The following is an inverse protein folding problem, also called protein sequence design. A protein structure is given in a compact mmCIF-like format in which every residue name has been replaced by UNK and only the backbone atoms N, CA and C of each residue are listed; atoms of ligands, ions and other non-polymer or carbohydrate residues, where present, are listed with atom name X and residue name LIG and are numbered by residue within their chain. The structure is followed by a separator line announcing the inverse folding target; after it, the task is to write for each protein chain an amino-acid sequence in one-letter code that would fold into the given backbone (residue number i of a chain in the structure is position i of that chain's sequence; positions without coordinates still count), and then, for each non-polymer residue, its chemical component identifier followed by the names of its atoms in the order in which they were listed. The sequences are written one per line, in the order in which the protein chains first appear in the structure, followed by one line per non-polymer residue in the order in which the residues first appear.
data_IF_060167549999
#
_entry.id   IF_060167549999
#
_cell.length_a   1.000
_cell.length_b   1.000
_cell.length_c   1.000
_cell.angle_alpha   90.00
_cell.angle_beta   90.00
_cell.angle_gamma   90.00
#
_symmetry.space_group_name_H-M   'P 1'
#
loop_
_entity.id
_entity.type
_entity.pdbx_description
1 polymer ?
#
# COMPACT_ATOMS: atom_id res chain seq x y z
N UNK A 1 -22.30 -0.59 9.02
CA UNK A 1 -21.21 -0.24 9.71
C UNK A 1 -21.34 0.85 10.07
N UNK A 2 -20.53 0.92 11.33
CA UNK A 2 -20.57 2.60 11.52
C UNK A 2 -19.59 3.28 10.97
N UNK A 3 -19.65 4.59 10.71
CA UNK A 3 -18.82 5.95 10.09
C UNK A 3 -17.55 5.99 10.34
N UNK A 4 -17.19 5.44 11.76
CA UNK A 4 -15.91 5.68 12.22
C UNK A 4 -15.09 4.63 11.50
N UNK A 5 -15.55 3.54 11.03
CA UNK A 5 -14.57 2.16 10.28
C UNK A 5 -14.68 2.61 9.02
N UNK A 6 -15.66 3.64 8.30
CA UNK A 6 -15.19 3.91 6.63
C UNK A 6 -14.16 5.00 6.69
N UNK A 7 -14.29 5.57 7.73
CA UNK A 7 -13.45 7.19 7.40
C UNK A 7 -12.04 6.46 8.04
N UNK A 8 -12.20 5.47 8.91
CA UNK A 8 -10.40 4.74 9.17
C UNK A 8 -9.79 3.86 7.95
N UNK A 9 -10.63 3.00 7.41
CA UNK A 9 -10.31 2.43 6.11
C UNK A 9 -9.97 3.12 5.15
N UNK A 10 -10.75 4.72 4.71
CA UNK A 10 -10.52 5.80 3.61
C UNK A 10 -9.16 5.94 4.07
N UNK A 11 -8.66 6.73 5.10
CA UNK A 11 -7.58 7.26 5.67
C UNK A 11 -6.42 5.40 5.70
N UNK A 12 -6.40 4.88 5.67
CA UNK A 12 -5.68 3.16 5.56
C UNK A 12 -5.31 3.07 4.25
N UNK A 13 -6.20 3.47 3.09
CA UNK A 13 -5.89 3.07 1.75
C UNK A 13 -5.29 4.59 1.67
N UNK A 14 -5.47 5.44 1.70
CA UNK A 14 -4.12 6.81 1.63
C UNK A 14 -2.94 6.81 2.31
N UNK A 15 -2.98 5.82 2.94
CA UNK A 15 -1.67 6.21 3.90
C UNK A 15 -0.95 4.61 3.12
N UNK A 16 -1.47 3.83 2.78
CA UNK A 16 -1.37 2.81 1.46
C UNK A 16 -0.78 3.30 0.13
N UNK A 17 -1.43 4.01 -0.43
CA UNK A 17 -1.36 4.72 -1.62
C UNK A 17 0.14 5.98 -1.38
N UNK A 18 0.00 6.28 -0.50
CA UNK A 18 1.46 7.31 -0.15
C UNK A 18 2.39 6.54 0.20
N UNK A 19 2.30 4.82 0.80
CA UNK A 19 3.99 4.87 1.49
C UNK A 19 3.97 3.66 -0.17
N UNK A 20 3.21 3.38 -1.15
CA UNK A 20 3.50 2.60 -2.20
C UNK A 20 4.07 3.46 -3.01
N UNK A 21 3.42 4.62 -3.30
CA UNK A 21 3.93 6.26 -3.90
C UNK A 21 5.28 5.65 -3.55
N UNK A 22 5.78 6.13 -2.52
CA UNK A 22 6.97 6.57 -2.20
C UNK A 22 7.98 5.34 -2.17
N UNK A 23 7.67 3.94 -2.24
CA UNK A 23 8.92 2.92 -2.86
C UNK A 23 8.29 3.36 -3.94
N UNK A 24 7.11 3.39 -5.06
CA UNK A 24 7.43 3.39 -6.38
C UNK A 24 8.88 4.06 -7.25
N UNK A 25 8.59 5.65 -6.22
CA UNK A 25 9.08 6.82 -6.44
C UNK A 25 10.69 7.12 -6.08
N UNK A 26 11.08 5.82 -5.15
CA UNK A 26 12.09 5.96 -4.62
C UNK A 26 13.27 4.58 -5.26
N UNK A 27 12.24 3.68 -6.27
CA UNK A 27 12.87 2.53 -6.25
C UNK A 27 14.08 2.58 -7.04
N UNK A 28 14.11 3.36 -7.89
CA UNK A 28 15.93 3.42 -8.49
C UNK A 28 16.65 4.44 -7.83
N UNK A 29 16.29 4.49 -6.92
CA UNK A 29 17.25 5.40 -5.74
C UNK A 29 18.81 4.49 -5.09
N UNK A 30 19.49 4.36 -4.95
CA UNK A 30 20.35 3.20 -4.57
C UNK A 30 21.47 4.33 -3.56
N UNK A 31 21.79 3.10 -2.38
CA UNK A 31 23.04 3.36 -1.53
C UNK A 31 23.70 4.20 -2.06
N UNK A 32 24.67 3.57 -3.05
CA UNK A 32 25.93 3.98 -3.70
C UNK A 32 25.60 5.32 -4.07
N UNK A 33 24.43 5.95 -4.18
CA UNK A 33 24.29 7.21 -4.92
C UNK A 33 23.65 8.30 -3.66
N UNK A 34 22.99 7.42 -2.45
CA UNK A 34 22.32 8.73 -1.35
C UNK A 34 22.39 7.52 -0.07
N UNK A 35 23.38 7.59 0.64
CA UNK A 35 23.33 6.86 1.99
C UNK A 35 22.12 6.83 2.83
N UNK A 36 21.23 5.47 3.23
CA UNK A 36 20.24 4.92 4.01
C UNK A 36 19.24 4.97 3.52
N UNK A 37 19.00 4.93 2.28
CA UNK A 37 17.80 5.40 1.19
C UNK A 37 17.32 4.04 1.04
N UNK A 38 18.19 3.11 1.39
CA UNK A 38 17.61 1.16 1.46
C UNK A 38 17.02 0.86 3.24
N UNK A 39 17.98 1.74 3.78
CA UNK A 39 17.35 1.34 5.39
C UNK A 39 15.97 2.36 5.56
N UNK A 40 15.52 3.50 4.70
CA UNK A 40 14.23 3.94 5.08
C UNK A 40 13.43 3.05 4.10
N UNK A 41 13.08 2.87 2.80
CA UNK A 41 12.73 2.06 2.41
C UNK A 41 12.26 0.76 2.79
N UNK A 42 12.92 0.11 3.45
CA UNK A 42 12.67 -0.92 4.65
C UNK A 42 11.80 -0.62 5.92
N UNK A 43 11.92 0.34 6.02
CA UNK A 43 10.80 0.81 7.27
C UNK A 43 9.31 0.96 6.84
N UNK A 44 9.37 0.89 5.30
CA UNK A 44 7.79 1.56 4.63
C UNK A 44 7.06 0.14 4.30
N UNK A 45 6.25 -0.51 4.79
CA UNK A 45 5.44 -1.55 5.09
C UNK A 45 3.81 -1.16 4.60
N UNK A 46 3.72 -0.76 3.06
CA UNK A 46 2.14 -0.93 3.14
C UNK A 46 1.25 -1.32 3.38
N UNK A 47 1.90 -2.98 3.05
CA UNK A 47 0.78 -4.42 3.67
C UNK A 47 0.50 -4.26 5.36
N UNK A 48 1.02 -3.57 5.67
CA UNK A 48 0.35 -3.54 7.60
C UNK A 48 -0.21 -3.14 7.04
N UNK A 49 -1.57 -1.66 6.65
CA UNK A 49 -2.51 -1.22 6.85
C UNK A 49 -3.55 -2.32 6.52
N UNK A 50 -3.68 -3.36 5.80
CA UNK A 50 -4.46 -4.38 5.52
C UNK A 50 -4.78 -5.26 6.37
N UNK A 51 -3.16 -5.87 6.97
CA UNK A 51 -2.65 -6.96 7.44
C UNK A 51 -2.99 -6.54 8.99
N UNK A 52 -2.75 -5.30 9.61
CA UNK A 52 -3.82 -5.71 10.86
C UNK A 52 -4.79 -5.92 11.06
N UNK A 53 -5.60 -5.04 10.53
CA UNK A 53 -7.14 -5.29 10.40
C UNK A 53 -7.41 -6.75 10.57
N UNK A 54 -6.94 -7.48 9.46
CA UNK A 54 -7.01 -8.76 9.32
C UNK A 54 -6.39 -9.33 10.57
N UNK A 55 -5.22 -9.58 10.79
CA UNK A 55 -4.77 -10.19 12.40
C UNK A 55 -5.79 -9.99 13.33
N UNK A 56 -6.17 -8.44 13.55
CA UNK A 56 -7.29 -8.57 14.93
C UNK A 56 -8.45 -9.17 14.14
N UNK A 57 -8.92 -9.05 12.99
CA UNK A 57 -10.21 -9.78 12.85
C UNK A 57 -10.17 -11.17 12.95
N UNK A 58 -8.79 -11.71 12.46
CA UNK A 58 -8.55 -13.18 13.04
C UNK A 58 -8.65 -13.54 14.20
N UNK A 59 -7.84 -12.87 15.27
CA UNK A 59 -7.93 -12.83 16.86
C UNK A 59 -9.25 -12.51 17.68
N UNK A 60 -10.15 -12.12 17.37
CA UNK A 60 -11.62 -11.62 17.92
C UNK A 60 -12.20 -12.20 17.26
N UNK A 61 -12.22 -12.84 16.24
CA UNK A 61 -13.04 -13.77 15.25
C UNK A 61 -14.51 -12.10 15.15
N UNK A 62 -14.03 -11.45 14.30
CA UNK A 62 -15.08 -10.09 14.37
C UNK A 62 -14.90 -10.04 12.57
N UNK A 63 -16.83 -9.63 12.38
CA UNK A 63 -16.71 -9.55 11.22
C UNK A 63 -16.86 -7.76 10.76
N UNK A 64 -16.68 -7.21 11.76
CA UNK A 64 -16.32 -5.77 11.58
C UNK A 64 -14.74 -5.54 10.70
N UNK A 65 -14.09 -6.03 11.71
CA UNK A 65 -12.48 -6.08 11.23
C UNK A 65 -12.35 -6.36 9.91
N UNK A 66 -13.17 -7.84 9.76
CA UNK A 66 -12.67 -8.53 8.72
C UNK A 66 -13.19 -7.50 7.00
N UNK A 67 -14.40 -6.94 7.48
CA UNK A 67 -15.03 -6.15 6.58
C UNK A 67 -13.94 -4.60 6.31
N UNK A 68 -13.76 -4.25 7.42
CA UNK A 68 -12.76 -3.41 7.13
C UNK A 68 -11.35 -3.37 6.31
N UNK A 69 -11.01 -4.84 6.60
CA UNK A 69 -9.31 -4.74 5.52
C UNK A 69 -10.21 -5.55 4.62
N UNK A 70 -10.87 -6.13 4.33
CA UNK A 70 -11.85 -6.18 2.61
C UNK A 70 -11.94 -4.79 1.88
N UNK A 71 -12.64 -3.56 3.06
CA UNK A 71 -12.27 -2.15 1.99
C UNK A 71 -10.92 -1.76 1.85
N UNK A 72 -10.09 -1.88 2.67
CA UNK A 72 -8.85 -1.61 2.74
C UNK A 72 -7.73 -2.64 1.40
N UNK A 73 -8.04 -3.77 1.58
CA UNK A 73 -7.85 -4.74 0.80
C UNK A 73 -7.75 -3.97 -0.76
N UNK A 74 -9.28 -3.86 -0.95
CA UNK A 74 -9.91 -3.45 -2.36
C UNK A 74 -9.27 -2.12 -2.75
N UNK A 75 -9.45 -1.10 -1.67
CA UNK A 75 -8.67 0.10 -2.09
C UNK A 75 -6.88 0.29 -2.44
N UNK A 76 -6.34 -0.71 -1.57
CA UNK A 76 -5.21 -1.38 -2.29
C UNK A 76 -5.03 -1.78 -3.33
N UNK A 77 -5.81 -2.80 -3.88
CA UNK A 77 -5.44 -3.53 -5.59
C UNK A 77 -5.97 -1.99 -6.16
N UNK A 78 -6.93 -1.11 -6.09
CA UNK A 78 -7.29 -0.24 -6.84
C UNK A 78 -5.81 0.75 -6.76
N UNK A 79 -5.30 1.15 -6.13
CA UNK A 79 -4.23 2.08 -6.04
C UNK A 79 -3.11 1.53 -6.71
N UNK A 80 -3.10 0.27 -6.73
CA UNK A 80 -2.15 -0.33 -7.22
C UNK A 80 -2.19 -0.04 -8.76
N UNK A 81 -3.77 -0.37 -9.01
CA UNK A 81 -4.13 -0.23 -10.78
C UNK A 81 -4.02 1.41 -10.93
N UNK A 82 -4.25 2.52 -10.56
CA UNK A 82 -4.10 3.91 -10.70
C UNK A 82 -2.39 4.13 -10.78
N UNK A 83 -1.78 3.76 -9.82
CA UNK A 83 -0.20 4.00 -9.71
C UNK A 83 0.47 3.19 -11.21
N UNK A 84 -0.18 2.37 -10.97
CA UNK A 84 0.31 1.82 -12.50
C UNK A 84 0.00 2.09 -13.73
N UNK A 85 -0.94 2.97 -14.03
CA UNK A 85 -1.60 3.68 -14.68
C UNK A 85 -0.85 4.64 -15.15
N UNK A 86 -0.68 5.64 -13.83
CA UNK A 86 0.41 6.69 -14.22
C UNK A 86 2.08 6.62 -14.47
N UNK A 87 2.46 5.81 -13.72
CA UNK A 87 3.56 5.09 -13.75
C UNK A 87 3.60 4.55 -15.42
N UNK A 88 2.77 4.08 -15.84
CA UNK A 88 2.94 3.73 -17.71
C UNK A 88 2.44 5.22 -18.53
N UNK A 89 1.82 5.80 -17.87
CA UNK A 89 1.61 7.56 -19.08
C UNK A 89 2.28 8.43 -19.13
N UNK A 90 3.30 8.39 -17.31
CA UNK A 90 4.85 8.76 -17.14
C UNK A 90 6.03 8.59 -18.00
N UNK A 91 5.85 9.79 -19.04
CA UNK A 91 7.49 9.67 -20.10
C UNK A 91 8.39 10.59 -18.74
N UNK A 92 9.54 9.80 -18.67
CA UNK A 92 10.69 10.68 -17.49
C UNK A 92 11.27 11.56 -18.08
N UNK A 93 10.65 12.88 -17.32
CA UNK A 93 11.38 13.84 -18.21
C UNK A 93 12.63 13.83 -18.39
N UNK A 94 13.61 14.51 -19.27
CA UNK A 94 14.61 14.43 -19.44
C UNK A 94 15.43 15.91 -18.86
N UNK A 95 15.46 15.67 -17.94
CA UNK A 95 16.82 16.82 -17.20
C UNK A 95 17.06 16.87 -15.49
N UNK A 96 16.35 16.16 -15.07
CA UNK A 96 16.50 16.38 -13.39
C UNK A 96 17.17 15.38 -13.02
N UNK A 97 19.05 16.57 -13.32
CA UNK A 97 20.14 15.80 -12.20
C UNK A 97 20.14 16.29 -11.41
N UNK A 98 20.31 16.32 -9.84
CA UNK A 98 20.99 16.86 -9.05
C UNK A 98 21.93 16.76 -9.11
N UNK A 99 22.70 18.22 -9.16
CA UNK A 99 24.03 18.16 -9.03
C UNK A 99 24.43 17.68 -7.79
N UNK A 100 25.98 16.86 -8.15
CA UNK A 100 26.33 15.93 -7.29
C UNK A 100 26.68 16.44 -5.79
N UNK A 101 27.08 17.61 -5.65
CA UNK A 101 27.64 18.15 -4.31
C UNK A 101 26.66 18.71 -3.14
N UNK A 102 25.71 18.85 -3.62
CA UNK A 102 24.33 18.91 -2.55
C UNK A 102 23.39 17.99 -2.06
N UNK A 103 23.69 16.78 -2.48
CA UNK A 103 22.60 15.31 -2.56
C UNK A 103 22.94 15.32 -0.92
N UNK A 104 22.06 15.65 -0.19
CA UNK A 104 21.41 15.12 1.10
C UNK A 104 19.97 13.83 0.36
N UNK A 105 20.34 13.07 1.56
CA UNK A 105 19.24 12.20 1.74
C UNK A 105 17.40 12.90 1.63
N UNK A 106 16.91 13.85 2.50
CA UNK A 106 16.06 14.87 1.94
C UNK A 106 15.95 15.25 0.96
N UNK A 107 16.97 15.92 0.08
CA UNK A 107 16.97 16.96 -0.83
C UNK A 107 16.51 15.62 -2.20
N UNK A 108 17.24 14.78 -2.22
CA UNK A 108 17.12 13.76 -2.74
C UNK A 108 15.68 12.89 -3.16
N UNK A 109 15.13 12.72 -2.11
CA UNK A 109 13.98 11.89 -1.53
C UNK A 109 12.67 13.03 -2.09
N UNK A 110 12.84 14.34 -1.83
CA UNK A 110 12.07 15.11 -2.30
C UNK A 110 11.85 15.63 -3.46
N UNK A 111 13.31 15.62 -4.38
CA UNK A 111 13.26 15.48 -5.95
C UNK A 111 12.46 14.23 -6.37
N UNK A 112 12.77 13.05 -6.24
CA UNK A 112 12.56 11.50 -6.47
C UNK A 112 10.67 11.84 -6.13
N UNK A 113 10.31 12.22 -5.50
CA UNK A 113 8.53 12.54 -5.07
C UNK A 113 8.15 13.19 -5.78
N UNK A 114 8.41 14.40 -6.57
CA UNK A 114 7.77 15.58 -7.40
C UNK A 114 8.32 14.75 -8.80
N UNK A 115 9.54 14.66 -9.11
CA UNK A 115 10.09 14.43 -10.53
C UNK A 115 10.50 12.60 -10.30
N UNK A 116 9.67 11.90 -10.47
CA UNK A 116 10.02 10.53 -10.33
C UNK A 116 10.33 10.00 -11.32
N UNK A 117 11.16 9.48 -11.54
CA UNK A 117 11.82 8.40 -12.88
C UNK A 117 11.49 7.40 -12.55
N UNK A 118 10.19 6.68 -12.77
CA UNK A 118 9.89 5.77 -13.01
C UNK A 118 10.85 4.59 -13.80
N UNK A 119 10.70 3.40 -13.00
CA UNK A 119 11.76 1.99 -13.97
C UNK A 119 10.79 0.89 -14.21
N UNK A 120 11.52 -0.37 -14.64
CA UNK A 120 10.59 -1.36 -14.84
C UNK A 120 10.82 -1.80 -12.98
N UNK A 121 11.29 -1.50 -12.19
CA UNK A 121 11.59 -1.74 -11.05
C UNK A 121 10.07 -0.87 -10.18
N UNK A 122 10.21 -0.23 -10.91
CA UNK A 122 8.52 0.83 -10.38
C UNK A 122 7.70 0.12 -10.29
N UNK A 123 7.69 -0.54 -11.60
CA UNK A 123 6.55 -1.42 -12.37
C UNK A 123 6.42 -2.83 -11.66
N UNK A 124 7.45 -3.71 -11.02
CA UNK A 124 7.30 -4.79 -10.32
C UNK A 124 6.97 -4.51 -8.86
N UNK A 125 7.27 -3.29 -8.07
CA UNK A 125 7.09 -2.82 -7.24
C UNK A 125 5.11 -2.95 -6.92
N UNK A 126 4.65 -2.04 -7.98
CA UNK A 126 3.11 -1.47 -8.05
C UNK A 126 2.86 -3.35 -8.31
N UNK A 127 3.56 -4.00 -9.72
CA UNK A 127 2.80 -5.34 -9.85
C UNK A 127 2.61 -6.26 -8.19
N UNK A 128 4.22 -6.55 -7.70
CA UNK A 128 3.94 -7.07 -5.92
C UNK A 128 2.85 -6.61 -5.14
N UNK A 129 2.49 -5.04 -5.06
CA UNK A 129 1.71 -5.00 -4.26
C UNK A 129 0.47 -4.92 -4.44
N UNK A 130 0.02 -5.08 -5.95
CA UNK A 130 -1.33 -5.54 -6.52
C UNK A 130 -1.71 -7.14 -6.28
N UNK A 131 -0.45 -8.16 -5.95
CA UNK A 131 -0.48 -9.24 -5.82
C UNK A 131 -0.96 -9.33 -4.19
N UNK A 132 0.03 -8.73 -3.75
CA UNK A 132 -0.13 -8.91 -2.02
C UNK A 132 -1.55 -8.34 -1.67
N UNK A 133 -1.66 -7.33 -2.01
CA UNK A 133 -3.33 -6.95 -1.92
C UNK A 133 -4.20 -7.39 -2.43
N UNK A 134 -3.96 -8.45 -3.54
CA UNK A 134 -5.18 -9.27 -4.18
C UNK A 134 -5.68 -10.40 -3.30
N UNK A 135 -4.34 -10.71 -2.89
CA UNK A 135 -4.28 -12.37 -1.67
C UNK A 135 -4.43 -11.72 -0.25
N UNK A 136 -4.63 -10.28 0.26
CA UNK A 136 -5.09 -10.08 1.32
C UNK A 136 -6.45 -10.04 1.06
N UNK A 137 -7.21 -9.28 0.47
CA UNK A 137 -8.83 -9.37 -0.34
C UNK A 137 -9.20 -10.77 -0.47
N UNK A 138 -8.53 -11.46 -0.60
CA UNK A 138 -9.09 -12.95 -0.97
C UNK A 138 -9.34 -13.63 0.75
N UNK A 139 -8.06 -13.29 1.50
CA UNK A 139 -8.14 -13.47 2.91
C UNK A 139 -9.18 -13.45 4.00
N UNK A 140 -9.29 -11.83 3.79
CA UNK A 140 -10.76 -11.07 4.47
C UNK A 140 -11.65 -11.39 4.27
N UNK A 141 -12.12 -11.45 2.96
CA UNK A 141 -13.06 -12.05 2.21
C UNK A 141 -13.81 -13.81 2.88
N UNK A 142 -12.47 -14.09 2.98
CA UNK A 142 -12.57 -16.05 3.21
C UNK A 142 -13.07 -15.61 5.09
N UNK A 143 -12.06 -14.90 5.81
CA UNK A 143 -12.45 -14.10 7.11
C UNK A 143 -13.80 -13.83 7.53
N UNK A 144 -14.54 -12.64 6.26
CA UNK A 144 -15.88 -12.30 6.85
C UNK A 144 -17.07 -13.83 6.23
N UNK A 145 -16.15 -14.68 5.51
CA UNK A 145 -17.19 -16.23 5.26
C UNK A 145 -17.30 -16.73 6.37
N UNK A 146 -16.05 -17.27 7.03
CA UNK A 146 -16.23 -17.97 8.46
C UNK A 146 -16.64 -17.31 9.56
N UNK A 147 -16.73 -15.49 9.76
CA UNK A 147 -17.41 -15.13 11.25
C UNK A 147 -19.12 -15.23 10.89
N UNK A 148 -19.17 -15.40 9.60
CA UNK A 148 -21.36 -15.71 9.02
C UNK A 148 -21.50 -16.94 9.88
N UNK A 149 -20.41 -18.33 9.29
CA UNK A 149 -21.02 -19.46 9.38
C UNK A 149 -21.27 -19.75 11.03
N UNK A 150 -19.95 -19.12 11.91
CA UNK A 150 -19.96 -19.27 12.81
C UNK A 150 -20.99 -18.45 14.31
N UNK A 151 -22.49 -17.68 13.78
CA UNK A 151 -23.08 -17.25 14.07
C UNK A 151 -24.40 -18.10 14.09
N UNK A 152 -24.66 -18.83 15.61
CA UNK A 152 -25.87 -19.69 15.57
C UNK A 152 -27.01 -18.88 15.39
N UNK A 153 -27.38 -20.17 14.48
CA UNK A 153 -29.07 -20.61 14.00
C UNK A 153 -30.06 -21.02 15.34
N UNK A 154 -30.24 -19.39 16.29
CA UNK A 154 -30.68 -19.65 17.54
C UNK A 154 -32.00 -18.24 17.18
N UNK A 155 -32.07 -18.17 16.18
CA UNK A 155 -33.24 -17.38 16.10
C UNK A 155 -34.31 -17.63 15.34
N UNK A 156 -34.46 -18.89 15.19
CA UNK A 156 -35.86 -19.71 14.56
C UNK A 156 -36.59 -20.57 15.49
N UNK A 157 -36.89 -19.93 16.40
CA UNK A 157 -38.57 -20.64 17.62
C UNK A 157 -38.95 -19.64 18.16
#
# INVERSE_FOLDING_TARGET
MPATHLLGAALAVLCYAAALYFLAATTSLYDDYVPGIRALRRGVWPSAFWLVPLAIAWASRSATWARTSVLISAGAVLSCGLLLALVLVHKAAPGTRVHADDRSLASTVRVALVHPSFSNRSTGTLVGGAVGAAIGLGLSMAQVRRCRRTAPASESR
#
